data_IF_847298002808
#
_entry.id   IF_847298002808
#
_cell.length_a   1.000
_cell.length_b   1.000
_cell.length_c   1.000
_cell.angle_alpha   90.00
_cell.angle_beta   90.00
_cell.angle_gamma   90.00
#
_symmetry.space_group_name_H-M   'P 1'
#
loop_
_entity.id
_entity.type
_entity.pdbx_description
1 polymer ?
#
# COMPACT_ATOMS: atom_id res chain seq x y z
N UNK A 1 -23.33 3.82 -17.60
CA UNK A 1 -21.88 3.45 -16.43
C UNK A 1 -21.64 2.24 -16.17
N UNK A 2 -21.62 1.15 -17.05
CA UNK A 2 -21.70 -0.32 -16.63
C UNK A 2 -20.80 -0.95 -17.40
N UNK A 3 -20.24 0.01 -18.47
CA UNK A 3 -19.35 -0.95 -19.52
C UNK A 3 -17.50 -0.85 -18.29
N UNK A 4 -17.23 -0.20 -17.83
CA UNK A 4 -16.13 -0.13 -17.19
C UNK A 4 -16.24 -1.19 -15.51
N UNK A 5 -17.08 -1.30 -15.44
CA UNK A 5 -17.46 -2.53 -14.26
C UNK A 5 -17.26 -3.85 -14.77
N UNK A 6 -18.49 -3.59 -15.99
CA UNK A 6 -18.52 -4.78 -16.34
C UNK A 6 -17.22 -5.80 -17.27
N UNK A 7 -16.44 -5.03 -17.73
CA UNK A 7 -15.08 -5.18 -18.14
C UNK A 7 -13.98 -5.74 -17.08
N UNK A 8 -14.08 -5.19 -16.30
CA UNK A 8 -13.15 -5.39 -14.33
C UNK A 8 -13.91 -6.77 -13.91
N UNK A 9 -15.04 -6.94 -14.30
CA UNK A 9 -15.51 -8.54 -13.81
C UNK A 9 -15.27 -9.08 -15.10
N UNK A 10 -15.22 -8.95 -15.94
CA UNK A 10 -14.32 -10.32 -16.90
C UNK A 10 -12.88 -10.55 -16.79
N UNK A 11 -12.53 -9.13 -16.84
CA UNK A 11 -10.90 -9.31 -16.48
C UNK A 11 -10.50 -10.41 -15.04
N UNK A 12 -11.41 -9.80 -14.05
CA UNK A 12 -11.27 -10.36 -12.87
C UNK A 12 -11.48 -12.20 -12.93
N UNK A 13 -12.47 -12.12 -13.31
CA UNK A 13 -12.74 -14.03 -13.60
C UNK A 13 -12.03 -14.34 -13.77
N UNK A 14 -11.64 -14.23 -15.44
CA UNK A 14 -10.37 -14.60 -16.29
C UNK A 14 -8.69 -14.46 -15.62
N UNK A 15 -8.60 -13.43 -15.11
CA UNK A 15 -7.34 -13.61 -14.76
C UNK A 15 -6.44 -13.29 -13.13
N UNK A 16 -7.71 -13.49 -12.36
CA UNK A 16 -7.75 -12.96 -10.76
C UNK A 16 -6.48 -13.85 -10.25
N UNK A 17 -6.57 -15.09 -10.86
CA UNK A 17 -5.74 -15.99 -10.02
C UNK A 17 -4.09 -16.29 -10.88
N UNK A 18 -3.93 -15.92 -12.06
CA UNK A 18 -2.95 -15.81 -12.56
C UNK A 18 -2.20 -14.25 -12.22
N UNK A 19 -3.01 -12.94 -12.05
CA UNK A 19 -2.32 -12.13 -11.50
C UNK A 19 -1.59 -12.24 -9.72
N UNK A 20 -2.53 -13.01 -9.29
CA UNK A 20 -2.15 -13.63 -7.65
C UNK A 20 -1.21 -14.39 -7.29
N UNK A 21 -1.07 -15.09 -8.36
CA UNK A 21 0.06 -16.11 -8.30
C UNK A 21 1.37 -15.37 -8.79
N UNK A 22 1.32 -14.29 -9.65
CA UNK A 22 2.49 -13.82 -10.18
C UNK A 22 2.69 -12.46 -9.05
N UNK A 23 2.10 -11.92 -8.04
CA UNK A 23 2.20 -10.92 -7.64
C UNK A 23 2.64 -11.79 -5.97
N UNK A 24 2.02 -12.86 -5.59
CA UNK A 24 2.37 -13.50 -4.58
C UNK A 24 4.00 -14.13 -4.21
N UNK A 25 4.00 -14.52 -5.60
CA UNK A 25 5.31 -15.01 -5.73
C UNK A 25 6.99 -13.70 -5.76
N UNK A 26 6.31 -13.12 -5.99
CA UNK A 26 6.99 -12.08 -6.24
C UNK A 26 7.29 -11.00 -4.80
N UNK A 27 6.20 -11.08 -3.77
CA UNK A 27 6.44 -10.31 -2.81
C UNK A 27 6.35 -11.05 -1.83
N UNK A 28 6.37 -12.42 -1.71
CA UNK A 28 6.47 -13.17 -0.28
C UNK A 28 5.49 -13.79 0.33
N UNK A 29 4.03 -12.70 -0.35
CA UNK A 29 2.49 -12.78 1.03
C UNK A 29 2.14 -12.64 0.12
N UNK A 30 0.80 -13.99 0.39
CA UNK A 30 -0.34 -14.00 -0.65
C UNK A 30 -1.53 -12.47 0.04
N UNK A 31 -1.93 -12.54 1.24
CA UNK A 31 -2.57 -11.57 1.66
C UNK A 31 -2.29 -10.38 1.35
N UNK A 32 -0.79 -9.93 1.40
CA UNK A 32 -0.57 -8.86 0.72
C UNK A 32 -0.21 -8.57 -0.65
N UNK A 33 -0.46 -9.52 -1.14
CA UNK A 33 -0.64 -9.28 -2.79
C UNK A 33 -2.26 -9.16 -2.91
N UNK A 34 -3.18 -10.18 -2.30
CA UNK A 34 -4.63 -9.82 -1.81
C UNK A 34 -5.10 -8.62 -2.02
N UNK A 35 -4.54 -7.92 -1.02
CA UNK A 35 -5.40 -6.22 -0.34
C UNK A 35 -4.52 -5.63 -1.61
N UNK A 36 -3.19 -5.17 -2.04
CA UNK A 36 -2.77 -4.50 -3.21
C UNK A 36 -3.70 -4.80 -4.43
N UNK A 37 -4.00 -6.27 -4.88
CA UNK A 37 -4.90 -6.46 -6.12
C UNK A 37 -6.16 -5.52 -5.83
N UNK A 38 -6.81 -5.67 -4.28
CA UNK A 38 -8.15 -5.12 -4.74
C UNK A 38 -8.24 -3.57 -4.58
N UNK A 39 -7.15 -3.00 -3.94
CA UNK A 39 -6.85 -1.27 -4.05
C UNK A 39 -6.54 -1.16 -5.19
N UNK A 40 -5.74 -2.13 -6.23
CA UNK A 40 -5.59 -1.29 -7.58
C UNK A 40 -6.96 -1.52 -8.69
N UNK A 41 -7.60 -2.05 -8.35
CA UNK A 41 -9.26 -2.85 -8.88
C UNK A 41 -9.88 -1.46 -8.53
N UNK A 42 -10.19 -1.22 -7.08
CA UNK A 42 -10.54 0.14 -6.70
C UNK A 42 -9.92 1.48 -7.31
N UNK A 43 -9.08 1.62 -7.04
CA UNK A 43 -8.16 2.62 -8.20
C UNK A 43 -8.63 2.13 -10.02
N UNK A 44 -8.50 1.16 -10.00
CA UNK A 44 -9.05 1.33 -11.62
C UNK A 44 -10.40 2.05 -12.04
N UNK A 45 -11.64 1.61 -10.86
CA UNK A 45 -13.03 1.76 -11.56
C UNK A 45 -13.38 3.31 -10.72
N UNK A 46 -12.24 4.29 -9.85
CA UNK A 46 -12.43 5.22 -9.95
C UNK A 46 -11.37 6.05 -11.09
N UNK A 47 -10.72 5.49 -11.92
CA UNK A 47 -9.55 6.30 -12.97
C UNK A 47 -9.93 6.38 -14.52
N UNK A 48 -10.54 4.60 -14.57
CA UNK A 48 -11.00 4.66 -15.99
C UNK A 48 -12.08 5.09 -16.29
N UNK A 49 -12.94 5.54 -15.87
CA UNK A 49 -14.39 6.13 -16.48
C UNK A 49 -13.80 7.53 -16.78
N UNK A 50 -12.81 8.04 -16.18
CA UNK A 50 -12.11 9.39 -16.90
C UNK A 50 -11.20 9.81 -17.79
N UNK A 51 -10.17 8.85 -17.54
CA UNK A 51 -8.99 8.43 -18.17
C UNK A 51 -8.92 7.79 -18.93
N UNK A 52 -10.25 6.84 -19.86
CA UNK A 52 -10.31 5.51 -20.29
C UNK A 52 -9.43 4.10 -19.88
N UNK A 53 -9.77 3.43 -20.01
CA UNK A 53 -9.26 2.02 -20.16
C UNK A 53 -8.02 1.90 -20.63
N UNK A 54 -6.89 1.74 -19.83
CA UNK A 54 -5.67 1.21 -20.59
C UNK A 54 -5.85 0.30 -21.57
N UNK A 55 -4.53 -0.13 -22.49
CA UNK A 55 -4.33 -1.25 -24.03
C UNK A 55 -4.59 -2.47 -23.18
N UNK A 56 -3.69 -2.47 -22.09
CA UNK A 56 -3.60 -3.66 -21.02
C UNK A 56 -4.42 -3.52 -19.81
N UNK A 57 -5.58 -3.66 -19.68
CA UNK A 57 -5.91 -3.73 -18.50
C UNK A 57 -5.26 -4.90 -16.98
N UNK A 58 -5.36 -5.65 -17.06
CA UNK A 58 -4.23 -6.98 -16.57
C UNK A 58 -2.87 -6.45 -16.12
N UNK A 59 -2.52 -5.64 -17.67
CA UNK A 59 -1.23 -5.30 -16.78
C UNK A 59 -0.65 -4.06 -16.06
N UNK A 60 -1.91 -3.06 -16.08
CA UNK A 60 -2.26 -1.86 -15.71
C UNK A 60 -2.55 -2.50 -14.30
N UNK A 61 -3.23 -3.37 -13.54
CA UNK A 61 -3.66 -4.17 -12.31
C UNK A 61 -2.60 -4.65 -11.42
N UNK A 62 -1.62 -5.17 -12.21
CA UNK A 62 -0.35 -5.71 -11.58
C UNK A 62 0.52 -5.09 -11.46
N UNK A 63 0.73 -3.94 -11.99
CA UNK A 63 1.80 -3.17 -11.88
C UNK A 63 1.62 -2.05 -10.84
N UNK A 64 -0.07 -1.60 -10.61
CA UNK A 64 -0.62 -0.79 -9.56
C UNK A 64 -0.70 -1.75 -7.97
N UNK A 65 -1.29 -2.92 -8.36
CA UNK A 65 -0.96 -3.80 -6.93
C UNK A 65 0.67 -3.49 -6.40
N UNK A 66 1.39 -3.91 -7.33
CA UNK A 66 3.10 -4.39 -6.68
C UNK A 66 3.44 -2.85 -6.61
N UNK A 67 2.69 -1.56 -6.66
CA UNK A 67 3.50 -0.13 -6.61
C UNK A 67 2.46 0.03 -5.04
N UNK A 68 1.33 -0.41 -4.89
CA UNK A 68 0.49 -0.32 -3.62
C UNK A 68 1.44 -1.09 -2.12
N UNK A 69 1.51 -2.71 -2.64
CA UNK A 69 2.53 -3.39 -1.95
C UNK A 69 3.71 -3.12 -1.77
N UNK A 70 4.57 -2.94 -2.64
CA UNK A 70 5.66 -1.88 -1.99
C UNK A 70 5.68 -0.63 -1.46
N UNK A 71 4.84 -0.07 -1.54
CA UNK A 71 4.80 1.13 -0.78
C UNK A 71 4.11 1.17 0.70
N UNK A 72 3.12 0.30 0.48
CA UNK A 72 2.56 -0.46 1.97
C UNK A 72 3.79 -1.27 3.17
N UNK A 73 4.72 -2.02 2.42
CA UNK A 73 5.75 -2.81 2.64
C UNK A 73 7.16 -1.61 3.61
N UNK A 74 7.63 -0.23 2.36
CA UNK A 74 8.18 1.46 2.48
C UNK A 74 7.67 1.55 4.09
N UNK A 75 6.09 1.84 4.25
CA UNK A 75 5.55 2.22 5.40
C UNK A 75 5.89 1.63 6.42
N UNK A 76 5.18 0.24 6.32
CA UNK A 76 5.59 -0.55 7.71
C UNK A 76 7.42 -0.44 8.46
N UNK A 77 8.17 -0.41 7.45
CA UNK A 77 9.78 -0.36 7.87
C UNK A 77 10.12 1.31 8.28
N UNK A 78 9.50 1.94 7.69
CA UNK A 78 9.67 3.50 8.36
C UNK A 78 8.43 3.74 9.77
N UNK A 79 7.88 2.73 9.81
CA UNK A 79 6.88 3.24 11.20
C UNK A 79 7.81 2.11 12.20
N UNK A 80 8.56 1.23 11.77
CA UNK A 80 9.35 0.60 12.68
C UNK A 80 10.97 1.44 13.31
N UNK A 81 11.13 2.04 12.04
CA UNK A 81 12.14 3.22 12.91
C UNK A 81 11.66 4.41 13.50
N UNK A 82 10.80 4.51 13.50
CA UNK A 82 9.93 5.92 14.22
C UNK A 82 9.61 5.38 15.48
N UNK A 83 8.98 4.20 15.89
CA UNK A 83 8.89 4.01 17.29
C UNK A 83 10.65 3.76 18.35
N UNK A 84 11.19 4.20 17.55
CA UNK A 84 12.66 4.29 18.20
C UNK A 84 12.99 5.12 18.74
N UNK A 85 12.19 6.56 18.93
CA UNK A 85 12.40 7.79 18.90
C UNK A 85 12.11 8.62 19.04
N UNK A 86 11.27 7.70 20.90
CA UNK A 86 10.63 8.69 21.75
C UNK A 86 11.94 8.94 22.86
N UNK A 87 12.78 10.23 22.83
CA UNK A 87 13.58 11.20 24.02
C UNK A 87 12.78 10.96 24.55
N UNK A 88 12.22 9.87 25.91
CA UNK A 88 12.23 10.15 27.09
C UNK A 88 12.85 11.69 27.85
N UNK A 89 11.95 12.39 27.67
CA UNK A 89 12.41 13.54 28.28
C UNK A 89 12.76 13.54 29.95
N UNK A 90 14.02 13.70 30.02
CA UNK A 90 14.49 13.11 31.86
C UNK A 90 14.52 14.67 31.86
N UNK A 91 14.14 15.33 32.28
CA UNK A 91 14.56 16.72 32.77
C UNK A 91 15.32 16.01 34.41
N UNK A 92 16.44 16.75 33.68
CA UNK A 92 17.44 16.95 35.05
C UNK A 92 16.86 17.49 35.96
N UNK A 93 16.57 16.94 37.38
CA UNK A 93 16.96 16.88 38.26
C UNK A 93 18.03 18.29 38.80
N UNK A 94 17.71 19.39 38.91
CA UNK A 94 18.67 20.20 39.27
C UNK A 94 18.71 20.20 40.96
N UNK A 95 20.43 20.49 40.98
CA UNK A 95 20.31 19.62 42.22
C UNK A 95 20.24 21.32 43.27
N UNK A 96 19.75 21.11 44.66
CA UNK A 96 19.28 22.45 44.63
C UNK A 96 20.41 23.60 45.50
N UNK A 97 20.12 24.81 46.02
CA UNK A 97 20.37 25.77 47.09
C UNK A 97 22.14 26.43 47.11
N UNK A 98 22.44 27.13 46.51
CA UNK A 98 23.14 28.07 46.93
C UNK A 98 22.54 29.57 47.02
N UNK A 99 21.94 30.30 47.02
CA UNK A 99 22.71 31.31 48.01
C UNK A 99 23.22 32.65 47.72
N UNK A 100 21.87 33.49 47.93
CA UNK A 100 22.48 34.71 47.51
C UNK A 100 21.89 35.89 48.50
N UNK A 101 21.86 36.15 48.94
CA UNK A 101 22.04 37.31 50.22
C UNK A 101 21.39 38.39 49.53
#
# INVERSE_FOLDING_TARGET
MGGVKALLDRVWRDEAGSMLGVLSRRLGDLDLAEDALQEAVGEALRRWPADGVPDSPTGWLVTAAWRKAVDRLRRERAGRRSSRSSPVSRRPSRPGTTGWR
#
